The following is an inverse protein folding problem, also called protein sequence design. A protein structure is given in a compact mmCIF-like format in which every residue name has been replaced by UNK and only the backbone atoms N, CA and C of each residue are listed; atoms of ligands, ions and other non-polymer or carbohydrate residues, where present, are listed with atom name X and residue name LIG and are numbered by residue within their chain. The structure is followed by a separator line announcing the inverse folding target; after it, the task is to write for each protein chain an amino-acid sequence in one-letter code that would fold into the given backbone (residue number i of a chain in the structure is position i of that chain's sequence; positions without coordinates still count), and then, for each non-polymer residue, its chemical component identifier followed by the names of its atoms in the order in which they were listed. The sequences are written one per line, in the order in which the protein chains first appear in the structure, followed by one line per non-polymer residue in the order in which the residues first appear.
data_IF_230797043953
#
_entry.id   IF_230797043953
#
_cell.length_a   1.000
_cell.length_b   1.000
_cell.length_c   1.000
_cell.angle_alpha   90.00
_cell.angle_beta   90.00
_cell.angle_gamma   90.00
#
_symmetry.space_group_name_H-M   'P 1'
#
loop_
_entity.id
_entity.type
_entity.pdbx_description
1 polymer ?
#
# COMPACT_ATOMS: atom_id res chain seq x y z
N UNK A 1 -6.74 7.90 3.57
CA UNK A 1 -7.43 7.51 3.09
C UNK A 1 -7.06 8.18 1.50
N UNK A 2 -6.79 7.78 0.65
CA UNK A 2 -6.39 8.18 -0.69
C UNK A 2 -7.31 7.78 -1.99
N UNK A 3 -7.77 8.40 -2.80
CA UNK A 3 -8.74 7.96 -4.01
C UNK A 3 -8.57 8.39 -5.30
N UNK A 4 -8.61 8.33 -6.01
CA UNK A 4 -8.75 8.63 -7.69
C UNK A 4 -9.82 8.38 -8.07
N UNK A 5 -10.53 9.00 -8.90
CA UNK A 5 -11.65 8.87 -9.67
C UNK A 5 -12.74 8.13 -9.19
N UNK A 6 -13.23 7.84 -7.84
CA UNK A 6 -14.00 7.46 -6.77
C UNK A 6 -13.41 5.96 -6.24
N UNK A 7 -12.43 5.37 -7.06
CA UNK A 7 -11.54 4.45 -6.38
C UNK A 7 -10.07 3.94 -4.99
N UNK A 8 -10.23 3.79 -4.72
CA UNK A 8 -9.70 3.37 -3.60
C UNK A 8 -8.04 3.13 -3.90
N UNK A 9 -7.48 3.97 -4.13
CA UNK A 9 -5.43 3.83 -4.10
C UNK A 9 -4.57 3.74 -3.00
N UNK A 10 -4.71 3.85 -1.35
CA UNK A 10 -3.85 3.83 -0.41
C UNK A 10 -4.78 4.22 0.71
N UNK A 11 -4.32 3.18 1.74
CA UNK A 11 -4.89 3.43 3.42
C UNK A 11 -3.97 3.77 3.93
N UNK A 12 -3.99 4.80 4.97
CA UNK A 12 -3.06 4.75 6.30
C UNK A 12 -3.49 4.83 7.60
N UNK A 13 -3.46 3.66 8.89
CA UNK A 13 -3.62 4.20 10.26
C UNK A 13 -2.42 3.55 10.93
N UNK A 14 -2.99 4.27 12.33
CA UNK A 14 -1.94 4.20 13.27
C UNK A 14 -2.09 2.81 14.17
N UNK A 15 -0.66 2.41 14.53
CA UNK A 15 -1.08 1.32 15.45
C UNK A 15 -0.10 1.35 16.58
N UNK A 16 -0.34 1.14 17.50
CA UNK A 16 1.19 0.92 18.63
C UNK A 16 2.30 1.18 18.17
N UNK A 17 3.08 0.12 17.24
CA UNK A 17 4.37 -0.29 16.86
C UNK A 17 4.65 0.23 15.76
N UNK A 18 3.36 0.36 14.89
CA UNK A 18 3.69 0.70 13.73
C UNK A 18 2.69 1.84 12.75
N UNK A 19 3.05 2.60 11.76
CA UNK A 19 1.97 2.96 10.59
C UNK A 19 1.54 1.52 9.92
N UNK A 20 0.82 1.78 9.33
CA UNK A 20 0.28 0.30 8.63
C UNK A 20 -0.78 1.36 7.03
N UNK A 21 -0.25 0.68 6.20
CA UNK A 21 0.17 1.31 4.96
C UNK A 21 -1.09 0.00 3.73
N UNK A 22 -2.12 0.12 3.66
CA UNK A 22 -3.33 -0.50 2.58
C UNK A 22 -3.48 -0.28 1.19
N UNK A 23 -2.50 -0.84 0.33
CA UNK A 23 -2.49 -0.86 -1.15
C UNK A 23 -3.74 -1.71 -2.33
N UNK A 24 -4.37 -2.42 -1.32
CA UNK A 24 -5.29 -3.60 -1.29
C UNK A 24 -4.32 -4.79 -1.82
N UNK A 25 -5.09 -5.83 -1.29
CA UNK A 25 -4.80 -7.36 -1.77
C UNK A 25 -3.34 -7.50 -2.80
N UNK A 26 -3.91 -6.73 -4.21
CA UNK A 26 -3.50 -6.86 -5.38
C UNK A 26 -1.83 -6.14 -5.07
N UNK A 27 -2.00 -5.18 -4.76
CA UNK A 27 -0.84 -4.05 -4.57
C UNK A 27 0.03 -4.99 -3.24
N UNK A 28 -0.47 -5.76 -2.67
CA UNK A 28 0.68 -6.52 -1.92
C UNK A 28 1.34 -7.45 -2.35
N UNK A 29 0.51 -8.27 -3.27
CA UNK A 29 0.77 -9.34 -4.28
C UNK A 29 1.99 -9.13 -5.39
N UNK A 30 1.96 -8.13 -5.97
CA UNK A 30 2.61 -7.20 -6.88
C UNK A 30 3.85 -6.60 -6.20
N UNK A 31 3.74 -6.63 -4.86
CA UNK A 31 4.92 -6.05 -4.11
C UNK A 31 5.90 -6.67 -3.20
N UNK A 32 5.44 -8.14 -2.84
CA UNK A 32 5.34 -9.12 -1.62
C UNK A 32 7.19 -9.09 -1.81
N UNK A 33 7.38 -9.31 -2.91
CA UNK A 33 9.14 -9.67 -2.38
C UNK A 33 10.00 -8.30 -2.79
N UNK A 34 9.83 -6.83 -3.21
CA UNK A 34 10.24 -6.20 -2.85
C UNK A 34 9.90 -5.70 -1.39
N UNK A 35 8.70 -6.00 -0.35
CA UNK A 35 8.40 -5.33 0.99
C UNK A 35 9.21 -6.03 1.68
N UNK A 36 9.65 -7.49 1.25
CA UNK A 36 10.47 -8.26 2.29
C UNK A 36 12.15 -8.11 2.02
N UNK A 37 12.50 -8.00 0.91
CA UNK A 37 13.73 -7.10 1.03
C UNK A 37 14.05 -5.32 1.14
N UNK A 38 12.86 -4.62 1.10
CA UNK A 38 12.73 -3.45 2.17
C UNK A 38 13.02 -3.75 3.48
N UNK A 39 13.28 -5.28 3.89
CA UNK A 39 12.98 -5.35 5.49
C UNK A 39 11.31 -5.28 6.38
N UNK A 40 10.37 -5.23 5.57
CA UNK A 40 9.46 -4.29 6.02
C UNK A 40 8.54 -6.02 5.98
N UNK A 41 7.53 -5.78 7.03
CA UNK A 41 6.50 -7.07 7.47
C UNK A 41 5.62 -6.44 6.73
N UNK A 42 4.62 -7.57 6.52
CA UNK A 42 3.21 -7.38 5.67
C UNK A 42 2.15 -8.47 5.87
N UNK A 43 0.66 -8.44 5.73
CA UNK A 43 -0.27 -9.25 5.85
C UNK A 43 -0.40 -9.52 4.43
N UNK A 44 -1.69 -9.97 3.77
CA UNK A 44 -1.82 -9.99 2.76
C UNK A 44 -2.69 -8.78 2.25
N UNK A 45 -2.79 -7.77 3.04
CA UNK A 45 -3.85 -6.27 2.77
C UNK A 45 -3.08 -4.98 3.34
N UNK A 46 -1.61 -5.08 4.03
CA UNK A 46 -1.23 -3.85 4.73
C UNK A 46 0.36 -4.45 4.60
N UNK A 47 1.43 -3.51 4.83
CA UNK A 47 2.71 -3.34 5.24
C UNK A 47 2.74 -2.65 6.27
N UNK A 48 3.61 -2.69 7.42
CA UNK A 48 3.83 -2.32 8.50
C UNK A 48 5.16 -1.75 8.93
N UNK A 49 5.12 -0.45 8.44
CA UNK A 49 6.74 0.69 8.77
C UNK A 49 6.61 0.55 10.41
N UNK A 50 7.36 0.25 11.23
CA UNK A 50 7.92 0.32 12.50
C UNK A 50 7.79 1.69 12.82
N UNK A 51 7.73 2.25 14.13
CA UNK A 51 8.04 3.94 14.11
C UNK A 51 9.26 4.23 14.61
N UNK A 52 10.68 3.06 14.85
CA UNK A 52 11.40 2.88 15.09
C UNK A 52 12.42 2.84 14.19
N UNK A 53 11.83 2.88 12.28
CA UNK A 53 12.39 2.73 11.12
C UNK A 53 12.15 4.13 10.87
N UNK A 54 13.36 4.18 9.86
CA UNK A 54 12.24 5.57 8.42
C UNK A 54 11.44 4.86 7.22
N UNK A 55 10.59 6.13 6.94
CA UNK A 55 9.76 5.39 5.91
C UNK A 55 10.67 5.54 4.77
N UNK A 56 10.60 4.65 3.75
CA UNK A 56 10.43 4.93 2.18
C UNK A 56 9.71 4.71 1.65
N UNK A 57 9.72 6.37 1.40
CA UNK A 57 8.67 7.07 0.93
C UNK A 57 8.77 6.81 -1.06
N UNK A 58 10.11 6.32 -1.33
CA UNK A 58 10.20 5.56 -3.03
C UNK A 58 9.51 4.46 -3.30
N UNK A 59 9.53 3.91 -1.84
CA UNK A 59 8.37 2.48 -2.03
C UNK A 59 6.79 2.72 -1.85
N UNK A 60 6.50 4.18 -1.04
CA UNK A 60 5.47 4.14 -1.03
C UNK A 60 4.85 4.84 -2.48
N UNK A 61 5.64 5.30 -2.74
CA UNK A 61 5.61 6.02 -4.55
C UNK A 61 5.00 5.09 -5.33
N UNK A 62 6.21 4.15 -5.71
CA UNK A 62 5.79 2.69 -6.38
C UNK A 62 4.26 2.37 -6.04
N UNK A 63 4.04 2.21 -4.86
CA UNK A 63 2.46 1.56 -4.60
C UNK A 63 1.76 2.53 -5.05
N UNK A 64 1.57 3.73 -4.69
CA UNK A 64 0.61 4.70 -5.33
C UNK A 64 0.41 4.54 -6.81
N UNK A 65 1.47 4.63 -7.61
CA UNK A 65 1.68 4.46 -8.76
C UNK A 65 1.02 3.46 -9.62
N UNK A 66 1.37 2.61 -9.19
CA UNK A 66 1.04 1.30 -9.78
C UNK A 66 -0.25 1.09 -9.13
N UNK A 67 -1.17 1.51 -8.22
CA UNK A 67 -2.74 1.25 -7.87
C UNK A 67 -3.57 2.79 -9.00
N UNK A 68 -3.07 3.49 -8.80
CA UNK A 68 -3.36 4.46 -10.27
C UNK A 68 -3.35 4.04 -11.56
N UNK A 69 -2.13 3.70 -12.03
CA UNK A 69 -2.20 3.02 -13.27
C UNK A 69 -3.09 2.05 -13.69
N UNK A 70 -2.75 0.79 -12.40
CA UNK A 70 -3.70 -0.50 -12.66
C UNK A 70 -5.22 0.40 -12.15
N UNK A 71 -5.78 0.81 -11.82
CA UNK A 71 -6.94 1.06 -11.46
C UNK A 71 -7.66 2.40 -12.29
N UNK A 72 -7.17 2.76 -13.16
CA UNK A 72 -7.13 3.64 -14.20
C UNK A 72 -8.83 3.76 -14.95
N UNK A 73 -9.30 2.50 -15.33
CA UNK A 73 -10.56 1.96 -15.77
C UNK A 73 -11.28 1.77 -14.39
N UNK A 74 -10.99 1.66 -13.15
CA UNK A 74 -12.18 1.08 -12.05
C UNK A 74 -12.78 1.71 -11.66
N UNK A 75 -14.21 1.27 -11.50
CA UNK A 75 -15.52 1.82 -11.60
C UNK A 75 -16.17 2.01 -9.96
N UNK A 76 -15.30 0.74 -9.41
CA UNK A 76 -15.61 0.18 -8.19
C UNK A 76 -14.42 1.15 -7.10
N UNK A 77 -15.20 0.95 -5.51
CA UNK A 77 -14.08 1.84 -4.26
C UNK A 77 -12.73 1.02 -4.61
N UNK A 78 -13.33 -0.67 -4.12
CA UNK A 78 -12.64 -1.77 -4.05
C UNK A 78 -12.09 -2.69 -5.47
N UNK A 79 -11.41 -2.94 -5.76
CA UNK A 79 -11.07 -4.12 -7.11
C UNK A 79 -11.93 -5.55 -6.93
N UNK A 80 -12.54 -5.84 -7.77
CA UNK A 80 -13.39 -6.91 -8.10
C UNK A 80 -12.43 -8.50 -8.04
#
# INVERSE_FOLDING_TARGET
MFTDHGTFIIGFSVAKHHLAVSPERVGITRFSDEIVQAGYDHTKELVRIRWDKPVDFSFLEKMIEFNILDKADCSTFWRK
#
